data_IF_186148875539
#
_entry.id   IF_186148875539
#
_cell.length_a   1.000
_cell.length_b   1.000
_cell.length_c   1.000
_cell.angle_alpha   90.00
_cell.angle_beta   90.00
_cell.angle_gamma   90.00
#
_symmetry.space_group_name_H-M   'P 1'
#
loop_
_entity.id
_entity.type
_entity.pdbx_description
1 polymer ?
#
# COMPACT_ATOMS: atom_id res chain seq x y z
N UNK A 1 10.25 -5.91 -18.87
CA UNK A 1 9.07 -6.63 -18.80
C UNK A 1 9.13 -7.04 -16.90
N UNK A 2 7.86 -6.52 -16.39
CA UNK A 2 8.06 -6.60 -14.90
C UNK A 2 7.58 -8.10 -14.22
N UNK A 3 8.12 -8.78 -13.93
CA UNK A 3 7.46 -9.90 -13.41
C UNK A 3 6.80 -10.02 -12.07
N UNK A 4 5.52 -9.86 -12.31
CA UNK A 4 4.87 -9.97 -11.06
C UNK A 4 4.61 -11.07 -10.06
N UNK A 5 4.74 -10.92 -8.69
CA UNK A 5 3.96 -11.86 -7.93
C UNK A 5 2.45 -11.59 -7.63
N UNK A 6 2.01 -12.37 -7.78
CA UNK A 6 0.35 -12.71 -7.05
C UNK A 6 0.40 -11.77 -5.91
N UNK A 7 -0.13 -11.34 -5.98
CA UNK A 7 -0.63 -10.59 -4.44
C UNK A 7 -2.11 -10.95 -3.85
N UNK A 8 -2.52 -11.32 -2.63
CA UNK A 8 -3.52 -12.15 -2.02
C UNK A 8 -3.75 -10.51 -1.13
N UNK A 9 -4.89 -10.11 -1.02
CA UNK A 9 -5.68 -9.34 0.26
C UNK A 9 -5.79 -9.90 1.07
N UNK A 10 -6.26 -9.97 2.28
CA UNK A 10 -6.38 -10.63 3.65
C UNK A 10 -7.81 -10.41 4.13
N UNK A 11 -8.81 -9.34 2.97
CA UNK A 11 -9.65 -9.73 3.21
C UNK A 11 -10.24 -8.21 4.07
N UNK A 12 -11.69 -7.30 3.86
CA UNK A 12 -12.30 -5.83 4.47
C UNK A 12 -11.54 -6.29 5.36
N UNK A 13 -12.08 -7.18 6.89
CA UNK A 13 -12.20 -7.65 7.98
C UNK A 13 -11.30 -7.20 8.65
N UNK A 14 -10.03 -8.18 8.45
CA UNK A 14 -8.76 -8.28 8.46
C UNK A 14 -8.02 -7.13 8.50
N UNK A 15 -7.99 -6.61 6.79
CA UNK A 15 -7.28 -5.53 7.08
C UNK A 15 -7.74 -4.45 8.05
N UNK A 16 -8.75 -4.24 8.26
CA UNK A 16 -9.30 -2.74 9.05
C UNK A 16 -9.07 -3.46 10.41
N UNK A 17 -9.00 -4.32 11.01
CA UNK A 17 -8.76 -4.96 12.32
C UNK A 17 -7.16 -4.62 12.60
N UNK A 18 -6.12 -4.76 11.23
CA UNK A 18 -5.10 -4.35 11.31
C UNK A 18 -4.60 -3.27 11.73
N UNK A 19 -5.31 -2.14 10.66
CA UNK A 19 -5.24 -0.52 10.71
C UNK A 19 -5.44 -0.23 12.14
N UNK A 20 -6.67 -0.39 12.44
CA UNK A 20 -6.91 -0.01 13.88
C UNK A 20 -6.15 -0.71 14.77
N UNK A 21 -5.70 -1.38 15.45
CA UNK A 21 -4.56 -2.11 15.97
C UNK A 21 -3.47 -1.57 16.02
N UNK A 22 -2.81 -1.17 14.46
CA UNK A 22 -1.49 -0.22 14.44
C UNK A 22 -2.24 1.07 14.94
N UNK A 23 -2.84 1.72 14.47
CA UNK A 23 -3.42 2.90 15.00
C UNK A 23 -3.65 3.47 16.53
N UNK A 24 -4.21 2.05 16.95
CA UNK A 24 -4.17 2.46 18.38
C UNK A 24 -2.81 2.08 19.04
N UNK A 25 -1.99 1.16 18.56
CA UNK A 25 -0.45 0.94 19.03
C UNK A 25 0.46 2.54 19.20
N UNK A 26 0.18 3.40 17.65
CA UNK A 26 0.69 4.51 17.85
C UNK A 26 -0.02 5.62 19.02
N UNK A 27 -0.71 5.03 19.50
CA UNK A 27 -1.65 6.45 20.52
C UNK A 27 -0.47 6.26 21.91
N UNK A 28 -0.47 4.83 22.19
CA UNK A 28 1.12 5.00 23.55
C UNK A 28 2.63 4.99 22.99
N UNK A 29 3.15 3.74 23.66
CA UNK A 29 4.64 4.44 23.81
C UNK A 29 5.58 4.20 22.69
N UNK A 30 4.61 2.99 21.76
CA UNK A 30 5.63 3.03 20.15
C UNK A 30 5.14 3.85 19.30
N UNK A 31 4.10 4.81 19.52
CA UNK A 31 3.78 6.40 18.75
C UNK A 31 4.90 7.03 19.27
N UNK A 32 5.88 7.02 19.78
CA UNK A 32 6.54 8.14 20.23
C UNK A 32 8.24 8.27 20.16
N UNK A 33 8.76 9.21 19.79
CA UNK A 33 9.93 9.32 19.89
C UNK A 33 10.77 8.78 20.80
N UNK A 34 12.49 9.15 20.66
CA UNK A 34 13.37 8.46 21.96
C UNK A 34 13.16 10.06 22.82
N UNK A 35 12.56 11.11 22.40
CA UNK A 35 12.17 12.10 23.20
C UNK A 35 11.06 12.37 23.69
N UNK A 36 10.03 11.33 23.36
CA UNK A 36 8.39 11.07 23.81
C UNK A 36 7.66 12.36 23.16
N UNK A 37 8.07 12.90 21.42
CA UNK A 37 7.39 13.38 20.60
C UNK A 37 6.68 12.43 19.88
N UNK A 38 5.21 12.71 19.93
CA UNK A 38 4.20 12.17 19.34
C UNK A 38 4.99 12.20 17.71
N UNK A 39 4.76 10.65 17.11
CA UNK A 39 4.89 10.61 15.80
C UNK A 39 4.04 10.79 14.77
N UNK A 40 2.96 10.90 15.39
CA UNK A 40 1.58 11.16 14.25
C UNK A 40 0.62 12.06 15.61
N UNK A 41 -0.24 12.85 14.56
CA UNK A 41 -1.25 13.28 15.24
C UNK A 41 -2.71 12.18 15.60
N UNK A 42 -2.69 11.78 16.79
CA UNK A 42 -3.94 10.91 17.25
C UNK A 42 -4.95 11.44 16.63
N UNK A 43 -5.44 12.45 16.74
CA UNK A 43 -6.94 13.29 16.81
C UNK A 43 -7.28 13.14 15.23
N UNK A 44 -6.21 13.74 14.35
CA UNK A 44 -6.22 13.77 12.58
C UNK A 44 -5.63 12.29 12.41
N UNK A 45 -5.27 11.55 12.87
CA UNK A 45 -5.10 10.23 12.07
C UNK A 45 -6.38 9.23 12.02
N UNK A 46 -7.39 9.40 13.63
CA UNK A 46 -9.17 9.35 14.14
C UNK A 46 -9.87 9.47 12.79
N UNK A 47 -9.84 10.83 12.65
CA UNK A 47 -10.60 11.80 11.76
C UNK A 47 -10.42 11.08 10.31
N UNK A 48 -9.13 10.86 9.90
CA UNK A 48 -9.07 10.18 8.65
C UNK A 48 -9.14 8.71 8.35
N UNK A 49 -8.82 8.40 9.51
CA UNK A 49 -9.13 6.70 9.47
C UNK A 49 -10.94 6.64 8.80
N UNK A 50 -11.68 7.50 9.80
CA UNK A 50 -13.40 7.38 10.20
C UNK A 50 -13.80 7.81 8.48
N UNK A 51 -12.97 8.24 7.78
CA UNK A 51 -13.23 9.04 6.54
C UNK A 51 -12.76 8.09 5.92
N UNK A 52 -11.64 7.14 6.01
CA UNK A 52 -10.91 6.26 4.63
C UNK A 52 -11.38 4.38 4.95
N UNK A 53 -12.07 4.22 6.28
CA UNK A 53 -12.25 2.89 6.67
C UNK A 53 -12.98 2.48 5.41
N UNK A 54 -14.00 2.94 4.90
CA UNK A 54 -14.77 3.00 3.66
C UNK A 54 -14.59 2.35 1.96
N UNK A 55 -12.93 2.55 2.04
CA UNK A 55 -12.54 2.60 1.15
C UNK A 55 -11.68 1.14 1.12
N UNK A 56 -11.59 0.75 2.41
CA UNK A 56 -10.47 -0.72 2.52
C UNK A 56 -11.25 -1.90 1.55
N UNK A 57 -12.26 -1.77 1.47
CA UNK A 57 -13.00 -2.52 0.38
C UNK A 57 -12.42 -2.45 -0.95
N UNK A 58 -12.09 -1.31 -1.38
CA UNK A 58 -11.71 -0.91 -2.68
C UNK A 58 -10.07 -1.32 -2.73
N UNK A 59 -9.37 -1.65 -1.87
CA UNK A 59 -7.96 -2.06 -1.87
C UNK A 59 -8.30 -4.02 -2.05
N UNK A 60 -9.25 -4.51 -2.20
CA UNK A 60 -9.11 -5.47 -1.90
C UNK A 60 -9.81 -6.15 -3.35
N UNK A 61 -9.14 -7.48 -4.02
CA UNK A 61 -9.19 -7.90 -4.83
C UNK A 61 -10.75 -8.80 -5.25
N UNK A 62 -11.71 -7.92 -6.51
CA UNK A 62 -13.21 -8.59 -5.87
C UNK A 62 -13.73 -9.86 -6.54
N UNK A 63 -14.19 -10.46 -6.07
CA UNK A 63 -14.78 -11.96 -6.52
C UNK A 63 -14.93 -12.44 -7.83
N UNK A 64 -14.56 -13.44 -8.17
CA UNK A 64 -14.38 -13.95 -10.23
C UNK A 64 -13.89 -13.01 -10.76
N UNK A 65 -12.88 -12.05 -10.51
CA UNK A 65 -12.38 -11.13 -11.15
C UNK A 65 -11.21 -11.43 -11.09
N UNK A 66 -10.38 -11.98 -12.84
CA UNK A 66 -9.20 -12.79 -13.21
C UNK A 66 -8.02 -11.61 -13.02
N UNK A 67 -7.57 -11.08 -12.13
CA UNK A 67 -6.94 -9.60 -12.08
C UNK A 67 -5.11 -10.58 -12.47
N UNK A 68 -4.79 -11.91 -12.03
CA UNK A 68 -3.85 -11.97 -12.26
C UNK A 68 -3.79 -13.46 -13.72
N UNK A 69 -3.31 -13.06 -14.86
CA UNK A 69 -3.60 -13.85 -15.86
C UNK A 69 -1.79 -14.62 -16.03
N UNK A 70 -2.05 -15.66 -15.43
CA UNK A 70 -0.18 -16.47 -15.86
C UNK A 70 0.10 -16.12 -17.24
N UNK A 71 1.62 -15.88 -17.69
CA UNK A 71 1.87 -15.43 -18.82
C UNK A 71 3.05 -16.54 -19.42
N UNK A 72 3.32 -16.94 -18.16
CA UNK A 72 4.71 -18.35 -18.25
C UNK A 72 5.18 -18.82 -17.40
N UNK A 73 6.10 -19.06 -16.87
CA UNK A 73 7.10 -20.01 -15.54
C UNK A 73 8.94 -19.88 -16.57
N UNK A 74 9.09 -19.19 -14.93
CA UNK A 74 10.46 -18.62 -14.56
C UNK A 74 10.84 -19.95 -13.61
N UNK A 75 13.09 -20.16 -13.93
CA UNK A 75 13.09 -21.25 -13.06
C UNK A 75 14.03 -20.10 -11.66
N UNK A 76 13.95 -19.95 -10.92
CA UNK A 76 14.89 -19.28 -9.53
C UNK A 76 15.18 -20.07 -8.65
N UNK A 77 16.66 -20.23 -8.56
CA UNK A 77 17.35 -21.34 -7.43
C UNK A 77 16.75 -23.02 -7.67
N UNK A 78 16.46 -23.50 -9.13
CA UNK A 78 15.81 -24.38 -9.33
C UNK A 78 14.50 -24.85 -9.25
N UNK A 79 13.83 -23.73 -8.56
CA UNK A 79 12.23 -23.69 -8.37
C UNK A 79 11.71 -22.99 -9.60
N UNK A 80 10.20 -23.52 -10.08
CA UNK A 80 9.89 -23.31 -10.96
C UNK A 80 8.78 -22.30 -10.71
N UNK A 81 8.60 -21.38 -11.18
CA UNK A 81 7.35 -19.78 -10.33
C UNK A 81 6.91 -19.33 -11.60
N UNK A 82 5.37 -18.87 -11.19
CA UNK A 82 4.26 -18.57 -12.41
C UNK A 82 4.93 -17.05 -12.28
N UNK A 83 4.95 -16.78 -13.78
CA UNK A 83 4.71 -15.06 -14.47
C UNK A 83 3.79 -14.57 -14.44
N UNK A 84 3.45 -13.26 -14.07
CA UNK A 84 1.85 -13.05 -14.15
C UNK A 84 1.60 -11.72 -14.42
N UNK A 85 0.54 -11.68 -15.47
CA UNK A 85 0.43 -10.15 -15.76
C UNK A 85 -0.80 -9.68 -15.01
N UNK A 86 -0.33 -8.82 -14.45
CA UNK A 86 -1.32 -7.67 -13.36
C UNK A 86 -2.91 -7.13 -14.35
N UNK A 87 -3.83 -7.11 -14.47
CA UNK A 87 -4.77 -6.38 -15.01
C UNK A 87 -4.83 -4.76 -14.29
N UNK A 88 -4.13 -4.83 -13.28
CA UNK A 88 -4.70 -3.50 -12.44
C UNK A 88 -3.15 -2.24 -13.14
N UNK A 89 -2.54 -2.97 -14.18
CA UNK A 89 -1.59 -1.67 -14.48
C UNK A 89 0.01 -2.38 -13.56
N UNK A 90 1.08 -1.67 -14.60
CA UNK A 90 2.11 -2.06 -14.02
C UNK A 90 2.33 -1.27 -12.27
N UNK A 91 2.09 -2.31 -11.52
CA UNK A 91 1.99 -1.84 -9.96
C UNK A 91 1.90 -0.54 -9.76
N UNK A 92 0.55 -0.39 -8.56
CA UNK A 92 0.25 0.78 -7.84
C UNK A 92 1.28 1.62 -7.39
N UNK A 93 2.03 0.96 -6.66
CA UNK A 93 3.48 1.66 -6.67
C UNK A 93 4.08 2.76 -7.56
N UNK A 94 4.11 2.18 -9.09
CA UNK A 94 5.03 2.75 -9.79
C UNK A 94 3.69 4.24 -9.89
N UNK A 95 2.37 3.83 -9.91
CA UNK A 95 1.46 4.99 -9.77
C UNK A 95 1.64 6.18 -8.50
N UNK A 96 1.62 5.13 -7.68
CA UNK A 96 2.24 6.17 -6.32
C UNK A 96 2.95 6.69 -6.07
N UNK A 97 4.03 6.38 -6.85
CA UNK A 97 5.47 7.26 -7.07
C UNK A 97 5.17 8.44 -8.05
N UNK A 98 4.67 7.99 -8.87
CA UNK A 98 4.59 9.22 -9.99
C UNK A 98 3.50 10.08 -9.49
N UNK A 99 2.32 10.13 -7.83
CA UNK A 99 1.83 11.09 -7.28
C UNK A 99 2.50 11.60 -6.29
N UNK A 100 3.38 10.81 -5.86
CA UNK A 100 3.99 11.23 -4.62
C UNK A 100 4.78 12.77 -4.35
N UNK A 101 5.45 13.25 -6.00
CA UNK A 101 5.80 14.25 -6.00
C UNK A 101 4.78 15.44 -5.84
N UNK A 102 3.31 15.11 -6.17
CA UNK A 102 2.09 15.70 -5.92
C UNK A 102 1.50 16.21 -4.40
N UNK A 103 1.91 14.85 -3.40
CA UNK A 103 1.50 14.81 -2.22
C UNK A 103 2.52 16.00 -1.04
N UNK A 104 3.45 16.41 -1.78
CA UNK A 104 4.47 17.21 -0.79
C UNK A 104 3.91 18.59 -1.59
N UNK A 105 2.83 19.88 -0.32
CA UNK A 105 2.74 20.96 -0.85
C UNK A 105 4.37 21.59 -0.47
N UNK A 106 5.01 21.97 -1.82
CA UNK A 106 5.76 22.89 -2.19
C UNK A 106 5.99 23.28 -3.56
N UNK A 107 5.50 24.23 -3.94
CA UNK A 107 5.15 25.58 -5.05
C UNK A 107 7.11 25.01 -5.85
N UNK A 108 7.86 24.41 -5.28
CA UNK A 108 9.26 24.70 -6.36
C UNK A 108 10.01 23.43 -5.93
N UNK A 109 9.68 22.19 -7.14
CA UNK A 109 10.93 21.48 -7.57
C UNK A 109 11.35 21.66 -8.60
N UNK A 110 12.39 22.65 -8.73
CA UNK A 110 13.32 22.71 -10.18
C UNK A 110 13.53 21.44 -10.90
N UNK A 111 13.09 21.27 -11.49
CA UNK A 111 13.42 19.83 -12.81
C UNK A 111 15.15 19.71 -12.98
N UNK A 112 16.00 20.42 -12.76
CA UNK A 112 17.55 20.64 -13.12
C UNK A 112 18.16 19.93 -12.09
N UNK A 113 17.55 18.49 -11.35
CA UNK A 113 18.29 18.06 -10.55
C UNK A 113 17.97 16.60 -10.17
N UNK A 114 17.90 16.09 -11.20
CA UNK A 114 17.34 14.72 -11.96
C UNK A 114 18.42 14.14 -12.95
#
# INVERSE_FOLDING_TARGET
MALHCRRSTQGVEETTQLIERLIESFAGVRGRDTLGVPLIDQRRMQAIWESQTKHVKCLQDPAGVALYTQTGTMKKGGVDLPVFRCARGSTSLECFHLHLNRFIPGTLANPGLF
#
